data_IF_881236022108
#
_entry.id   IF_881236022108
#
_cell.length_a   1.000
_cell.length_b   1.000
_cell.length_c   1.000
_cell.angle_alpha   90.00
_cell.angle_beta   90.00
_cell.angle_gamma   90.00
#
_symmetry.space_group_name_H-M   'P 1'
#
loop_
_entity.id
_entity.type
_entity.pdbx_description
1 polymer ?
#
# COMPACT_ATOMS: atom_id res chain seq x y z
N UNK A 1 -33.55 8.36 4.82
CA UNK A 1 -32.00 8.43 4.45
C UNK A 1 -31.53 9.58 4.36
N UNK A 2 -30.69 9.67 5.57
CA UNK A 2 -30.28 10.74 5.68
C UNK A 2 -28.66 10.63 5.40
N UNK A 3 -28.30 11.70 4.30
CA UNK A 3 -27.25 11.76 3.98
C UNK A 3 -26.47 11.95 4.68
N UNK A 4 -25.09 10.93 5.54
CA UNK A 4 -24.39 11.65 6.03
C UNK A 4 -23.49 12.66 5.30
N UNK A 5 -23.33 13.67 5.00
CA UNK A 5 -22.56 14.60 4.65
C UNK A 5 -21.39 14.84 5.62
N UNK A 6 -20.70 13.75 5.67
CA UNK A 6 -18.87 13.98 6.28
C UNK A 6 -18.27 15.38 5.93
N UNK A 7 -18.13 15.78 6.79
CA UNK A 7 -17.67 16.80 7.15
C UNK A 7 -16.25 17.07 6.59
N UNK A 8 -15.76 17.84 5.88
CA UNK A 8 -14.12 17.68 5.64
C UNK A 8 -13.38 17.89 6.36
N UNK A 9 -12.56 16.66 6.78
CA UNK A 9 -11.31 16.44 7.99
C UNK A 9 -10.56 17.90 7.72
N UNK A 10 -10.56 18.37 9.16
CA UNK A 10 -9.08 19.11 9.03
C UNK A 10 -7.97 18.79 8.45
N UNK A 11 -6.92 20.01 7.87
CA UNK A 11 -5.55 19.32 7.70
C UNK A 11 -4.72 18.51 8.76
N UNK A 12 -5.59 19.23 10.32
CA UNK A 12 -4.67 18.25 10.97
C UNK A 12 -4.80 16.96 11.52
N UNK A 13 -6.16 16.54 10.99
CA UNK A 13 -6.55 14.95 11.10
C UNK A 13 -6.81 14.46 10.06
N UNK A 14 -5.62 15.09 8.69
CA UNK A 14 -5.15 14.14 7.67
C UNK A 14 -4.03 13.73 8.26
N UNK A 15 -4.00 12.49 7.49
CA UNK A 15 -2.37 11.74 8.04
C UNK A 15 -1.50 12.34 6.94
N UNK A 16 0.14 12.28 7.64
CA UNK A 16 1.28 12.80 6.77
C UNK A 16 1.59 12.31 5.36
N UNK A 17 0.90 11.19 5.23
CA UNK A 17 0.98 10.34 3.94
C UNK A 17 -0.32 11.14 3.17
N UNK A 18 -1.05 11.18 3.45
CA UNK A 18 -2.83 12.08 2.58
C UNK A 18 -2.13 13.20 2.40
N UNK A 19 -1.34 13.96 3.05
CA UNK A 19 -0.84 15.32 2.72
C UNK A 19 0.34 15.34 1.53
N UNK A 20 1.11 14.67 1.81
CA UNK A 20 2.39 14.41 0.91
C UNK A 20 1.79 13.65 -0.31
N UNK A 21 0.79 12.92 -0.38
CA UNK A 21 0.32 12.27 -1.74
C UNK A 21 -0.54 13.19 -2.75
N UNK A 22 -1.41 14.41 -1.92
CA UNK A 22 -1.79 15.25 -2.45
C UNK A 22 -1.15 16.33 -2.90
N UNK A 23 0.13 16.79 -2.47
CA UNK A 23 1.02 17.48 -2.90
C UNK A 23 2.69 17.16 -2.37
N UNK A 24 3.50 16.29 -2.96
CA UNK A 24 4.57 16.27 -2.80
C UNK A 24 6.10 17.13 -2.15
N UNK A 25 5.28 18.42 -2.53
CA UNK A 25 6.32 19.80 -1.98
C UNK A 25 6.26 19.53 0.16
N UNK A 26 5.14 18.98 0.55
CA UNK A 26 4.56 18.89 1.88
C UNK A 26 5.72 17.98 2.38
N UNK A 27 6.50 16.96 1.49
CA UNK A 27 7.50 16.10 2.06
C UNK A 27 8.80 17.25 2.46
N UNK A 28 8.78 18.50 1.58
CA UNK A 28 10.15 19.26 2.40
C UNK A 28 9.71 19.65 3.96
N UNK A 29 8.62 20.56 4.13
CA UNK A 29 8.09 20.51 5.65
C UNK A 29 8.67 19.61 5.97
N UNK A 30 7.95 18.46 6.46
CA UNK A 30 7.99 17.44 7.26
C UNK A 30 9.58 17.32 7.38
N UNK A 31 10.51 16.98 6.94
CA UNK A 31 12.15 16.85 6.38
C UNK A 31 12.37 17.63 7.55
N UNK A 32 12.07 18.88 7.44
CA UNK A 32 12.47 19.97 8.28
C UNK A 32 12.49 19.87 9.71
N UNK A 33 10.89 19.55 9.67
CA UNK A 33 10.70 19.10 11.32
C UNK A 33 11.13 17.46 11.92
N UNK A 34 11.78 16.86 10.82
CA UNK A 34 11.87 14.80 11.10
C UNK A 34 10.87 14.87 11.20
N UNK A 35 9.70 14.82 10.49
CA UNK A 35 8.25 14.32 10.21
C UNK A 35 8.24 13.33 9.82
N UNK A 36 8.45 12.08 9.92
CA UNK A 36 8.27 10.37 8.75
C UNK A 36 7.27 10.24 8.46
N UNK A 37 6.83 10.76 6.97
CA UNK A 37 6.06 10.55 5.99
C UNK A 37 5.74 9.37 5.20
N UNK A 38 6.51 9.21 4.96
CA UNK A 38 6.81 7.75 4.64
C UNK A 38 6.45 6.43 4.91
N UNK A 39 7.07 5.99 6.31
CA UNK A 39 6.87 4.68 6.64
C UNK A 39 5.90 4.57 7.76
N UNK A 40 6.13 6.15 8.79
CA UNK A 40 4.41 6.52 9.23
C UNK A 40 3.38 7.49 8.66
N UNK A 41 3.60 6.92 7.53
CA UNK A 41 2.47 7.78 6.79
C UNK A 41 1.12 8.14 7.20
N UNK A 42 0.29 6.54 8.07
CA UNK A 42 -1.07 6.77 8.54
C UNK A 42 -1.45 7.19 9.79
N UNK A 43 -0.32 8.20 10.62
CA UNK A 43 0.19 9.39 11.62
C UNK A 43 -0.92 9.97 11.18
N UNK A 44 -2.18 11.11 11.55
CA UNK A 44 -2.61 12.32 11.80
C UNK A 44 -1.31 13.49 12.17
N UNK A 45 -1.54 14.63 11.27
CA UNK A 45 -0.57 15.36 11.18
C UNK A 45 -0.10 15.68 12.67
N UNK A 46 -1.25 16.55 13.08
CA UNK A 46 -1.45 16.65 15.04
C UNK A 46 -0.92 15.96 16.09
N UNK A 47 -0.76 14.46 15.44
CA UNK A 47 0.64 13.74 16.38
C UNK A 47 1.42 13.41 16.34
N UNK A 48 1.71 13.46 14.68
CA UNK A 48 3.35 13.18 13.99
C UNK A 48 3.80 14.60 14.63
N UNK A 49 3.23 15.96 15.07
CA UNK A 49 3.95 17.37 15.55
C UNK A 49 4.09 17.02 17.16
N UNK A 50 3.25 16.51 18.09
CA UNK A 50 3.69 16.11 19.29
C UNK A 50 4.69 15.20 19.39
N UNK A 51 4.78 13.97 18.32
CA UNK A 51 5.64 13.22 18.67
C UNK A 51 7.44 13.84 18.49
N UNK A 52 7.04 14.72 17.48
CA UNK A 52 8.47 15.41 17.26
C UNK A 52 8.39 16.77 18.21
N UNK A 53 8.02 17.33 18.62
CA UNK A 53 7.53 18.69 19.01
C UNK A 53 7.71 19.60 18.51
N UNK A 54 7.40 19.57 17.34
CA UNK A 54 6.80 20.57 16.41
C UNK A 54 6.01 21.29 16.38
N UNK A 55 5.76 22.72 16.52
CA UNK A 55 4.43 23.92 16.50
C UNK A 55 3.62 23.42 15.67
N UNK A 56 2.66 22.66 15.59
CA UNK A 56 1.41 22.37 14.98
C UNK A 56 1.39 23.72 14.09
N UNK A 57 0.74 24.54 14.46
CA UNK A 57 0.43 25.66 14.08
C UNK A 57 1.73 26.65 12.55
N UNK A 58 2.81 26.30 13.01
CA UNK A 58 4.04 26.42 12.31
C UNK A 58 4.16 25.76 11.42
N UNK A 59 3.96 24.74 11.20
CA UNK A 59 3.90 23.24 10.47
C UNK A 59 3.03 23.61 9.30
N UNK A 60 1.35 24.04 9.54
CA UNK A 60 0.08 24.31 9.35
C UNK A 60 0.47 25.56 8.23
N UNK A 61 1.25 26.53 8.82
CA UNK A 61 1.22 27.77 7.61
C UNK A 61 2.49 27.29 6.75
N UNK A 62 3.91 26.50 6.81
CA UNK A 62 4.35 26.41 5.87
C UNK A 62 4.18 25.39 5.02
N UNK A 63 3.21 24.60 5.20
CA UNK A 63 2.27 23.54 4.50
C UNK A 63 1.54 24.20 3.23
N UNK A 64 0.96 25.43 3.61
CA UNK A 64 0.45 26.42 3.08
C UNK A 64 1.06 27.82 2.10
N UNK A 65 2.34 27.45 2.34
CA UNK A 65 2.97 28.41 1.61
C UNK A 65 3.81 27.85 0.92
N UNK A 66 4.22 26.28 0.85
CA UNK A 66 4.40 25.20 0.20
C UNK A 66 3.58 24.87 -0.80
N UNK A 67 2.44 24.86 -0.88
CA UNK A 67 1.67 24.11 -1.64
C UNK A 67 1.04 25.50 -2.93
N UNK A 68 1.30 26.73 -2.26
CA UNK A 68 0.86 28.07 -2.68
C UNK A 68 2.05 28.55 -4.10
N UNK A 69 3.55 28.25 -3.99
CA UNK A 69 4.31 28.54 -4.60
C UNK A 69 4.07 27.67 -5.82
N UNK A 70 4.26 29.06 -7.04
CA UNK A 70 3.66 28.96 -8.39
C UNK A 70 5.02 28.25 -8.84
N UNK A 71 5.80 27.78 -8.58
CA UNK A 71 7.33 27.63 -9.23
C UNK A 71 7.78 26.11 -9.45
N UNK A 72 7.28 25.25 -8.98
CA UNK A 72 7.78 23.33 -8.40
C UNK A 72 6.39 23.24 -9.66
N UNK A 73 7.18 21.67 -10.30
CA UNK A 73 6.24 20.93 -10.69
C UNK A 73 5.31 20.00 -9.86
N UNK A 74 4.11 20.42 -9.92
CA UNK A 74 3.19 19.28 -9.27
C UNK A 74 2.85 18.24 -9.39
N UNK A 75 3.62 17.33 -8.80
CA UNK A 75 3.98 15.92 -9.21
C UNK A 75 2.66 15.39 -8.28
N UNK A 76 1.32 15.08 -8.79
CA UNK A 76 0.17 14.44 -7.92
C UNK A 76 -0.08 12.93 -8.38
N UNK A 77 1.29 12.43 -7.50
CA UNK A 77 1.34 10.66 -6.99
C UNK A 77 -0.22 10.12 -7.59
N UNK A 78 -0.89 10.57 -6.50
CA UNK A 78 -2.40 10.00 -6.30
C UNK A 78 -3.41 10.12 -7.89
N UNK A 79 -3.30 11.00 -8.51
CA UNK A 79 -3.92 11.00 -9.52
C UNK A 79 -3.23 9.82 -10.68
N UNK A 80 -2.10 9.37 -10.34
CA UNK A 80 -1.64 7.90 -11.56
C UNK A 80 -3.03 6.46 -11.31
N UNK A 81 -2.60 6.32 -11.91
CA UNK A 81 -3.04 4.88 -12.32
C UNK A 81 -2.42 3.95 -11.64
N UNK A 82 -2.28 2.71 -10.70
CA UNK A 82 -1.21 2.50 -10.38
C UNK A 82 -0.09 1.27 -11.24
N UNK A 83 -1.05 0.89 -12.53
CA UNK A 83 -0.03 0.21 -13.49
C UNK A 83 1.43 1.36 -13.55
N UNK A 84 0.87 2.44 -14.29
CA UNK A 84 2.15 3.17 -15.00
C UNK A 84 2.98 3.71 -13.03
N UNK A 85 2.36 3.57 -12.36
CA UNK A 85 2.86 4.11 -10.70
C UNK A 85 4.52 2.95 -10.95
N UNK A 86 4.16 1.91 -11.00
CA UNK A 86 4.75 0.41 -10.65
C UNK A 86 6.04 0.48 -11.71
N UNK A 87 5.57 1.16 -13.15
CA UNK A 87 6.42 1.17 -14.12
C UNK A 87 7.74 2.44 -13.60
N UNK A 88 7.03 3.73 -13.07
CA UNK A 88 7.69 5.12 -12.56
C UNK A 88 8.72 4.77 -11.72
N UNK A 89 8.19 3.79 -10.63
CA UNK A 89 9.37 3.28 -9.65
C UNK A 89 10.17 2.87 -10.04
N UNK A 90 9.98 1.60 -10.29
CA UNK A 90 11.42 0.94 -10.77
C UNK A 90 12.26 1.32 -11.92
N UNK A 91 11.29 2.18 -12.66
CA UNK A 91 12.41 3.31 -13.81
C UNK A 91 13.18 4.46 -13.07
N UNK A 92 12.10 5.04 -11.61
CA UNK A 92 13.40 6.23 -11.24
C UNK A 92 14.04 5.19 -10.14
N UNK A 93 13.40 5.00 -9.63
CA UNK A 93 13.50 5.32 -7.96
C UNK A 93 14.52 3.68 -8.03
N UNK A 94 13.91 2.45 -8.35
CA UNK A 94 15.20 1.30 -8.44
C UNK A 94 16.33 0.98 -9.26
N UNK A 95 16.12 1.81 -10.18
CA UNK A 95 17.28 1.79 -11.34
C UNK A 95 18.00 2.70 -10.70
N UNK A 96 18.22 3.86 -10.04
CA UNK A 96 18.60 4.47 -9.49
C UNK A 96 19.53 3.62 -8.34
N UNK A 97 18.83 3.01 -6.89
CA UNK A 97 19.42 2.72 -6.31
C UNK A 97 20.37 0.70 -6.74
N UNK A 98 19.46 0.25 -7.88
CA UNK A 98 20.41 -0.66 -8.59
C UNK A 98 22.18 0.17 -8.65
N UNK A 99 21.67 1.26 -9.70
CA UNK A 99 23.21 1.64 -10.11
C UNK A 99 24.03 1.84 -8.39
N UNK A 100 23.31 2.90 -7.40
CA UNK A 100 24.14 3.80 -6.24
C UNK A 100 24.64 2.67 -5.17
N UNK A 101 23.40 1.43 -5.20
CA UNK A 101 24.02 0.38 -4.23
C UNK A 101 24.89 -0.03 -3.84
N UNK A 102 25.86 -0.50 -5.32
CA UNK A 102 27.79 -0.31 -5.10
C UNK A 102 28.43 -0.02 -5.12
N UNK A 103 28.21 1.14 -5.37
CA UNK A 103 29.13 2.51 -5.43
C UNK A 103 28.54 2.83 -3.83
N UNK A 104 28.10 2.98 -2.88
CA UNK A 104 28.09 3.52 -2.49
C UNK A 104 28.95 2.49 -1.17
N UNK A 105 28.84 1.42 -1.43
CA UNK A 105 29.26 0.19 -0.67
C UNK A 105 30.87 0.31 -0.82
N UNK A 106 31.43 0.44 -1.93
CA UNK A 106 32.84 0.86 -1.85
C UNK A 106 33.22 1.94 -1.20
N UNK A 107 32.67 3.54 -0.75
CA UNK A 107 32.87 4.78 -0.84
C UNK A 107 32.83 4.42 0.25
N UNK A 108 31.43 3.32 1.40
CA UNK A 108 31.60 3.54 2.95
C UNK A 108 32.63 2.18 3.20
N UNK A 109 33.30 1.13 2.50
CA UNK A 109 34.48 0.30 3.12
C UNK A 109 35.30 1.01 3.08
N UNK A 110 35.71 2.29 1.75
CA UNK A 110 37.27 3.14 1.84
C UNK A 110 37.21 3.86 2.99
N UNK A 111 35.80 4.81 3.27
CA UNK A 111 36.14 5.89 4.17
C UNK A 111 36.34 5.01 5.44
N UNK A 112 35.65 3.67 6.32
CA UNK A 112 35.57 3.54 7.17
C UNK A 112 37.59 2.66 7.27
N UNK A 113 37.95 2.34 6.38
CA UNK A 113 39.21 1.67 5.76
C UNK A 113 40.35 2.89 6.60
N UNK A 114 39.88 4.49 6.12
CA UNK A 114 41.56 5.12 6.32
C UNK A 114 41.07 6.17 7.22
N UNK A 115 39.43 6.29 7.73
CA UNK A 115 39.32 7.08 9.04
C UNK A 115 38.57 6.59 10.06
N UNK A 116 38.14 5.39 10.12
CA UNK A 116 37.47 4.78 11.23
C UNK A 116 38.19 4.70 12.24
N UNK A 117 39.48 4.70 12.73
CA UNK A 117 40.46 5.13 13.54
C UNK A 117 40.05 6.23 14.35
N UNK A 118 39.92 7.19 13.32
CA UNK A 118 39.60 8.64 14.20
C UNK A 118 38.46 8.95 14.05
N UNK A 119 37.39 8.49 13.09
CA UNK A 119 36.27 8.66 13.02
C UNK A 119 35.56 7.45 13.41
N UNK A 120 35.34 6.63 14.51
CA UNK A 120 35.09 5.43 14.71
C UNK A 120 33.51 4.70 13.81
N UNK A 121 32.60 6.10 14.02
CA UNK A 121 31.41 6.06 13.43
C UNK A 121 31.28 5.75 12.34
N UNK A 122 32.19 5.97 11.19
CA UNK A 122 32.45 5.37 10.25
C UNK A 122 32.27 4.15 9.55
N UNK A 123 32.61 3.11 10.40
CA UNK A 123 33.08 2.36 10.52
C UNK A 123 31.36 1.39 10.19
N UNK A 124 30.96 1.83 11.79
CA UNK A 124 29.21 1.48 11.70
C UNK A 124 28.49 1.67 10.76
N UNK A 125 28.81 3.14 10.36
CA UNK A 125 27.67 3.31 8.92
C UNK A 125 27.75 2.47 7.55
N UNK A 126 29.37 1.95 7.70
CA UNK A 126 29.73 1.08 6.54
C UNK A 126 29.19 0.00 6.69
N UNK A 127 28.76 -0.98 8.29
CA UNK A 127 27.97 -2.02 8.53
C UNK A 127 26.84 -1.84 8.36
N UNK A 128 25.96 -0.65 8.72
CA UNK A 128 24.48 -0.59 8.66
C UNK A 128 24.43 0.03 7.00
N UNK A 129 25.03 0.45 6.34
CA UNK A 129 24.78 0.28 4.83
C UNK A 129 25.10 -1.21 3.84
N UNK A 130 25.75 -1.65 4.79
CA UNK A 130 25.94 -3.15 4.41
C UNK A 130 24.36 -3.96 4.21
N UNK A 131 24.19 -4.05 5.44
CA UNK A 131 23.38 -4.50 5.49
C UNK A 131 21.67 -3.96 4.89
N UNK A 132 21.70 -2.92 5.57
CA UNK A 132 19.82 -2.03 4.74
C UNK A 132 20.74 -2.37 2.78
N UNK A 133 21.45 -2.09 2.70
CA UNK A 133 21.26 -2.66 0.98
C UNK A 133 21.32 -3.82 0.16
N UNK A 134 21.46 -4.69 1.78
CA UNK A 134 21.55 -5.95 0.97
C UNK A 134 19.76 -6.49 1.37
N UNK A 135 19.06 -5.85 2.34
CA UNK A 135 17.67 -6.25 2.57
C UNK A 135 16.64 -5.09 1.19
N UNK A 136 17.09 -3.71 0.98
CA UNK A 136 16.84 -3.43 -0.13
C UNK A 136 16.71 -4.18 -1.29
N UNK A 137 17.58 -4.38 -1.83
CA UNK A 137 17.61 -5.24 -3.25
C UNK A 137 17.41 -6.48 -3.26
N UNK A 138 16.88 -7.37 -1.83
CA UNK A 138 16.49 -8.56 -1.98
C UNK A 138 15.09 -8.27 -2.18
N UNK A 139 14.60 -7.22 -1.46
CA UNK A 139 13.09 -6.26 -1.30
C UNK A 139 12.78 -5.65 -2.68
N UNK A 140 13.31 -4.79 -3.65
CA UNK A 140 12.60 -4.43 -4.70
C UNK A 140 12.72 -6.11 -6.02
N UNK A 141 13.65 -6.89 -5.80
CA UNK A 141 12.90 -8.21 -6.23
C UNK A 141 11.36 -8.91 -6.09
N UNK A 142 11.83 -8.93 -4.75
CA UNK A 142 9.94 -9.37 -4.33
C UNK A 142 8.91 -8.78 -4.97
N UNK A 143 9.28 -7.24 -5.39
CA UNK A 143 8.35 -6.32 -5.61
C UNK A 143 8.02 -6.54 -7.36
N UNK A 144 9.29 -6.71 -8.33
CA UNK A 144 9.27 -6.41 -9.30
C UNK A 144 8.90 -8.19 -9.77
N UNK A 145 9.05 -9.04 -8.53
CA UNK A 145 9.09 -10.34 -9.36
C UNK A 145 7.62 -10.92 -9.20
N UNK A 146 7.19 -10.18 -8.30
CA UNK A 146 5.58 -10.41 -7.67
C UNK A 146 4.88 -9.93 -7.63
N UNK A 147 5.30 -8.82 -6.58
CA UNK A 147 3.93 -7.73 -6.43
C UNK A 147 3.63 -6.80 -7.51
N UNK A 148 4.47 -6.27 -8.05
CA UNK A 148 4.15 -5.17 -9.43
C UNK A 148 3.54 -6.43 -10.55
N UNK A 149 3.94 -7.72 -10.87
CA UNK A 149 3.36 -8.20 -11.76
C UNK A 149 2.03 -8.34 -11.34
N UNK A 150 1.67 -8.82 -9.98
CA UNK A 150 0.50 -9.01 -9.55
C UNK A 150 -0.53 -7.80 -9.81
N UNK A 151 -0.20 -6.72 -9.65
CA UNK A 151 -0.65 -5.06 -9.61
C UNK A 151 -1.48 -4.59 -11.28
N UNK A 152 -0.54 -5.38 -12.09
CA UNK A 152 -0.65 -5.21 -13.17
C UNK A 152 -1.82 -6.02 -13.85
N UNK A 153 -1.58 -7.29 -13.42
CA UNK A 153 -3.30 -7.90 -13.34
C UNK A 153 -4.31 -7.69 -13.05
N UNK A 154 -4.02 -6.89 -11.50
CA UNK A 154 -4.93 -6.59 -10.81
C UNK A 154 -5.60 -5.24 -12.13
N UNK A 155 -5.19 -4.77 -12.31
CA UNK A 155 -5.55 -3.62 -13.43
C UNK A 155 -6.06 -3.65 -15.03
N UNK A 156 -5.18 -5.12 -15.19
CA UNK A 156 -5.92 -5.46 -16.43
C UNK A 156 -7.27 -6.52 -15.98
N UNK A 157 -7.29 -7.04 -15.28
CA UNK A 157 -8.71 -7.28 -14.31
C UNK A 157 -10.15 -6.45 -14.38
N UNK A 158 -9.85 -5.39 -13.83
CA UNK A 158 -10.75 -4.17 -14.00
C UNK A 158 -11.17 -3.64 -14.90
N UNK A 159 -10.08 -3.55 -16.22
CA UNK A 159 -11.03 -3.33 -17.77
C UNK A 159 -11.66 -4.48 -18.15
N UNK A 160 -11.67 -5.51 -17.79
CA UNK A 160 -12.19 -6.68 -18.00
C UNK A 160 -13.42 -7.37 -17.16
N UNK A 161 -13.50 -6.41 -15.72
CA UNK A 161 -14.86 -6.40 -15.59
C UNK A 161 -13.98 -7.99 -14.46
N UNK A 162 -13.49 -8.24 -14.34
CA UNK A 162 -13.23 -9.69 -13.72
C UNK A 162 -11.83 -9.98 -12.88
N UNK A 163 -12.14 -10.24 -11.62
CA UNK A 163 -10.74 -10.79 -10.89
C UNK A 163 -9.47 -11.81 -11.83
N UNK A 164 -8.24 -11.30 -11.92
CA UNK A 164 -7.18 -12.34 -12.44
C UNK A 164 -6.56 -13.49 -11.24
N UNK A 165 -6.83 -14.37 -11.77
CA UNK A 165 -6.32 -15.96 -10.72
C UNK A 165 -5.55 -15.56 -9.77
N UNK A 166 -6.22 -15.73 -8.43
CA UNK A 166 -5.69 -15.53 -7.38
C UNK A 166 -3.69 -15.99 -7.29
N UNK A 167 -3.18 -15.41 -6.45
CA UNK A 167 -1.32 -15.57 -6.67
C UNK A 167 -1.61 -16.22 -5.62
N UNK A 168 0.11 -17.36 -5.92
CA UNK A 168 0.44 -18.08 -5.31
C UNK A 168 0.91 -17.63 -3.78
N UNK A 169 1.02 -16.24 -3.28
CA UNK A 169 1.39 -16.10 -1.87
C UNK A 169 0.06 -15.28 -1.29
N UNK A 170 -1.42 -15.65 -1.50
CA UNK A 170 -2.63 -15.51 -0.90
C UNK A 170 -2.88 -14.14 -1.76
N UNK A 171 -2.97 -13.05 -1.11
CA UNK A 171 -3.69 -11.83 -1.22
C UNK A 171 -2.49 -10.51 -1.47
N UNK A 172 -3.11 -9.37 -1.63
CA UNK A 172 -2.25 -7.93 -1.53
C UNK A 172 -1.67 -7.73 -0.44
N UNK A 173 -2.64 -7.76 0.14
CA UNK A 173 -2.60 -7.49 1.40
C UNK A 173 -1.61 -8.13 2.69
N UNK A 174 -1.81 -9.40 1.95
CA UNK A 174 -0.20 -10.28 3.15
C UNK A 174 1.13 -9.94 2.40
N UNK A 175 1.20 -10.01 0.89
CA UNK A 175 2.51 -9.61 0.53
C UNK A 175 3.40 -7.86 0.66
N UNK A 176 1.81 -7.00 0.61
CA UNK A 176 2.34 -5.72 1.07
C UNK A 176 2.66 -5.48 2.87
N UNK A 177 2.25 -6.15 3.79
CA UNK A 177 2.24 -6.08 4.86
C UNK A 177 3.87 -6.87 5.15
N UNK A 178 4.47 -7.72 4.31
CA UNK A 178 5.56 -7.78 3.92
C UNK A 178 6.62 -7.31 3.68
N UNK A 179 6.48 -6.36 2.80
CA UNK A 179 7.27 -5.09 1.66
C UNK A 179 6.82 -4.09 2.88
N UNK A 180 5.90 -3.34 3.51
CA UNK A 180 5.98 -2.54 4.67
C UNK A 180 6.84 -2.86 6.24
N UNK A 181 6.83 -3.72 6.53
CA UNK A 181 8.12 -4.75 7.61
C UNK A 181 9.11 -4.33 7.08
N UNK A 182 9.77 -4.64 5.89
CA UNK A 182 11.09 -4.47 4.80
C UNK A 182 11.42 -3.12 5.18
N UNK A 183 10.39 -1.84 4.61
CA UNK A 183 10.43 -0.36 4.32
C UNK A 183 10.97 0.34 5.86
N UNK A 184 10.43 -0.32 7.14
CA UNK A 184 10.28 0.07 8.84
C UNK A 184 11.83 -0.31 8.72
N UNK A 185 12.88 -1.69 8.43
CA UNK A 185 13.27 -2.10 8.51
C UNK A 185 14.74 -1.43 8.16
N UNK A 186 14.30 -1.52 6.19
CA UNK A 186 15.93 -0.48 5.78
C UNK A 186 15.57 1.23 6.57
N UNK A 187 14.42 1.41 6.67
CA UNK A 187 14.68 3.31 7.26
C UNK A 187 14.70 3.15 8.77
N UNK A 188 14.83 2.11 9.19
CA UNK A 188 15.73 2.22 10.86
C UNK A 188 17.31 2.47 10.56
N UNK A 189 18.07 1.95 9.62
CA UNK A 189 19.16 1.57 9.39
C UNK A 189 19.32 2.99 8.56
N UNK A 190 19.05 3.68 7.50
CA UNK A 190 18.82 5.27 6.99
C UNK A 190 19.05 5.81 8.15
N UNK A 191 18.10 5.68 9.25
CA UNK A 191 18.00 6.78 10.30
C UNK A 191 18.51 6.52 11.49
N UNK A 192 19.42 5.64 11.51
CA UNK A 192 20.60 5.55 12.38
C UNK A 192 22.16 6.17 11.66
N UNK A 193 21.70 5.88 9.85
CA UNK A 193 23.40 6.44 9.63
C UNK A 193 22.71 7.84 9.46
N UNK A 194 22.07 8.59 9.00
CA UNK A 194 21.41 9.91 9.12
C UNK A 194 22.09 10.58 10.77
N UNK A 195 22.04 9.54 11.97
CA UNK A 195 22.17 10.36 13.35
C UNK A 195 24.18 10.28 13.49
N UNK A 196 24.41 8.72 13.39
CA UNK A 196 25.81 8.91 12.76
C UNK A 196 27.04 9.97 12.33
N UNK A 197 26.17 10.22 11.24
CA UNK A 197 26.71 10.62 10.23
C UNK A 197 26.37 12.39 10.41
N UNK A 198 25.49 13.00 11.53
CA UNK A 198 25.21 14.22 11.87
C UNK A 198 24.33 15.00 10.77
N UNK A 199 23.44 14.23 10.53
CA UNK A 199 22.85 15.17 8.97
C UNK A 199 23.46 15.31 8.14
N UNK A 200 24.46 13.80 7.42
CA UNK A 200 25.13 13.65 6.41
C UNK A 200 26.28 15.29 6.50
N UNK A 201 26.20 15.72 7.59
CA UNK A 201 27.64 16.65 7.83
C UNK A 201 28.78 16.53 7.98
N UNK A 202 29.88 15.71 6.80
CA UNK A 202 30.98 15.97 6.75
C UNK A 202 32.01 16.39 7.88
N UNK A 203 32.89 16.11 9.01
CA UNK A 203 34.12 17.11 9.64
C UNK A 203 34.60 17.33 9.10
N UNK A 204 35.73 18.52 9.42
CA UNK A 204 36.25 19.13 9.19
C UNK A 204 37.50 18.90 8.25
N UNK A 205 37.96 17.45 8.64
CA UNK A 205 38.97 17.52 8.26
C UNK A 205 38.90 16.20 7.18
N UNK A 206 37.47 16.26 7.04
CA UNK A 206 37.00 15.03 6.05
C UNK A 206 37.48 14.80 4.53
N UNK A 207 38.54 14.05 3.96
CA UNK A 207 38.75 13.85 2.87
C UNK A 207 37.77 14.25 1.46
N UNK A 208 37.76 14.19 0.37
CA UNK A 208 37.06 14.37 -0.89
C UNK A 208 35.97 13.38 -1.01
N UNK A 209 36.50 11.85 -1.12
CA UNK A 209 36.05 10.67 -0.76
C UNK A 209 35.18 10.66 0.58
N UNK A 210 35.24 11.00 1.47
CA UNK A 210 34.18 11.44 2.76
C UNK A 210 33.00 12.11 2.91
N UNK A 211 33.41 13.41 2.21
CA UNK A 211 32.33 14.43 1.74
C UNK A 211 31.53 13.52 0.59
N UNK A 212 31.82 13.15 -0.68
CA UNK A 212 30.89 12.25 -1.32
C UNK A 212 30.07 11.20 -0.66
N UNK A 213 30.49 10.67 -0.09
CA UNK A 213 29.83 9.48 0.47
C UNK A 213 28.52 10.00 1.29
N UNK A 214 28.84 10.98 2.38
CA UNK A 214 27.85 11.72 2.45
C UNK A 214 26.70 12.48 1.48
N UNK A 215 27.13 12.92 1.26
CA UNK A 215 26.50 13.94 -0.08
C UNK A 215 25.32 12.71 -0.27
N UNK A 216 26.05 11.31 -1.07
CA UNK A 216 25.52 10.20 -1.91
C UNK A 216 24.39 9.60 -0.72
N UNK A 217 25.02 9.41 0.49
CA UNK A 217 24.09 8.92 1.41
C UNK A 217 22.90 9.79 1.26
N UNK A 218 22.77 10.98 1.73
CA UNK A 218 21.49 11.79 1.39
C UNK A 218 20.48 11.72 0.24
N UNK A 219 21.55 12.12 -0.99
CA UNK A 219 20.70 11.65 -1.83
C UNK A 219 19.97 10.64 -2.04
N UNK A 220 20.36 9.45 -1.51
CA UNK A 220 19.87 8.19 -1.21
C UNK A 220 19.41 7.98 -0.51
N UNK A 221 19.25 8.82 0.50
CA UNK A 221 17.81 8.22 1.88
C UNK A 221 16.72 9.40 1.45
N UNK A 222 17.25 10.73 1.00
CA UNK A 222 15.78 11.10 -0.09
C UNK A 222 15.23 10.69 -0.97
N UNK A 223 15.70 9.74 -1.90
CA UNK A 223 15.55 9.08 -3.30
C UNK A 223 14.43 8.22 -2.15
N UNK A 224 14.50 7.27 -1.18
CA UNK A 224 14.12 6.15 -0.81
C UNK A 224 13.17 6.61 0.07
N UNK A 225 13.24 7.57 0.72
CA UNK A 225 11.73 8.11 1.15
C UNK A 225 10.38 8.78 0.22
N UNK A 226 11.48 9.38 -0.63
CA UNK A 226 10.34 9.81 -1.72
C UNK A 226 9.54 8.25 -2.22
N UNK A 227 10.27 7.34 -2.94
CA UNK A 227 10.12 6.03 -3.27
C UNK A 227 9.28 5.28 -2.13
N UNK A 228 9.45 4.92 -0.99
CA UNK A 228 8.28 4.13 0.19
C UNK A 228 7.45 5.21 0.55
N UNK A 229 7.34 6.14 0.27
CA UNK A 229 6.40 7.03 0.56
C UNK A 229 5.03 7.04 -0.83
N UNK A 230 5.53 6.83 -2.08
CA UNK A 230 4.71 6.41 -3.21
C UNK A 230 4.21 5.25 -2.95
N UNK A 231 4.90 4.09 -2.10
CA UNK A 231 4.18 3.02 -2.26
C UNK A 231 3.43 2.53 -0.52
N UNK A 232 3.48 2.96 0.35
CA UNK A 232 2.92 2.95 1.66
C UNK A 232 1.71 3.91 1.56
N UNK A 233 2.17 4.71 0.62
CA UNK A 233 0.65 6.07 0.94
C UNK A 233 -0.07 6.17 -0.29
N UNK A 234 0.50 5.56 -1.35
CA UNK A 234 -0.59 5.55 -3.00
C UNK A 234 -0.44 3.90 -3.22
N UNK A 235 0.33 3.66 -3.72
CA UNK A 235 0.30 2.17 -4.42
C UNK A 235 -0.50 1.40 -3.55
N UNK A 236 0.41 1.28 -2.41
CA UNK A 236 -0.27 -0.04 -1.88
C UNK A 236 -1.95 0.10 -1.25
N UNK A 237 -2.71 0.90 -0.56
CA UNK A 237 -3.81 0.82 -0.43
C UNK A 237 -4.57 0.92 -1.47
N UNK A 238 -3.93 1.48 -2.61
CA UNK A 238 -5.39 1.52 -3.91
C UNK A 238 -5.22 0.12 -4.66
N UNK A 239 -3.99 -0.38 -4.74
CA UNK A 239 -3.82 -1.79 -4.62
C UNK A 239 -4.64 -2.64 -3.82
N UNK A 240 -4.80 -2.94 -2.36
CA UNK A 240 -5.80 -3.14 -1.74
C UNK A 240 -7.10 -3.17 -2.45
N UNK A 241 -7.64 -1.86 -2.21
CA UNK A 241 -8.46 -1.39 -2.30
C UNK A 241 -9.09 -2.10 -3.90
N UNK A 242 -8.42 -2.13 -4.86
CA UNK A 242 -8.77 -2.46 -5.85
C UNK A 242 -8.99 -4.02 -6.04
N UNK A 243 -8.20 -5.10 -5.67
CA UNK A 243 -8.16 -6.66 -5.18
C UNK A 243 -9.65 -6.80 -4.38
N UNK A 244 -9.57 -5.86 -3.42
CA UNK A 244 -11.38 -6.04 -2.41
C UNK A 244 -11.80 -5.66 -3.66
N UNK A 245 -12.37 -4.87 -4.36
CA UNK A 245 -13.34 -4.14 -5.42
C UNK A 245 -13.87 -5.08 -6.02
N UNK A 246 -12.40 -5.75 -6.71
CA UNK A 246 -13.16 -6.58 -7.49
C UNK A 246 -13.33 -8.46 -7.49
N UNK A 247 -12.92 -8.47 -6.30
CA UNK A 247 -13.27 -10.02 -5.74
C UNK A 247 -14.51 -9.96 -5.04
N UNK A 248 -14.88 -8.87 -4.49
CA UNK A 248 -16.05 -8.16 -4.28
C UNK A 248 -17.38 -8.09 -5.04
N UNK A 249 -16.99 -7.70 -6.38
CA UNK A 249 -17.91 -7.61 -7.49
C UNK A 249 -17.85 -8.78 -8.15
N UNK A 250 -16.95 -9.66 -8.35
CA UNK A 250 -17.10 -11.37 -8.38
C UNK A 250 -18.17 -12.23 -7.93
N UNK A 251 -17.59 -11.91 -6.74
CA UNK A 251 -18.59 -12.58 -5.58
C UNK A 251 -20.30 -11.85 -5.50
N UNK A 252 -20.35 -10.83 -6.02
CA UNK A 252 -21.46 -10.21 -6.03
C UNK A 252 -22.21 -10.34 -7.68
N UNK A 253 -21.17 -10.64 -8.76
CA UNK A 253 -21.55 -11.14 -10.22
C UNK A 253 -22.17 -12.16 -10.49
N UNK A 254 -21.81 -13.10 -9.30
CA UNK A 254 -22.56 -14.11 -9.54
C UNK A 254 -24.10 -13.78 -9.27
N UNK A 255 -24.83 -13.34 -9.84
CA UNK A 255 -26.48 -13.15 -9.57
C UNK A 255 -26.98 -13.96 -10.66
N UNK A 256 -28.13 -15.23 -9.58
CA UNK A 256 -28.95 -15.78 -10.68
C UNK A 256 -30.19 -15.26 -10.03
N UNK A 257 -30.59 -14.81 -11.61
CA UNK A 257 -31.56 -14.42 -11.33
C UNK A 257 -33.56 -15.16 -12.18
N UNK A 258 -33.21 -15.71 -11.35
CA UNK A 258 -34.48 -16.81 -11.44
C UNK A 258 -36.27 -16.30 -11.82
N UNK A 259 -36.14 -14.74 -12.21
CA UNK A 259 -37.37 -14.82 -12.70
C UNK A 259 -37.50 -14.69 -14.03
N UNK A 260 -36.20 -14.86 -14.96
CA UNK A 260 -36.53 -15.22 -16.15
C UNK A 260 -36.40 -16.92 -16.55
N UNK A 261 -36.45 -17.47 -15.64
CA UNK A 261 -35.67 -19.02 -15.47
C UNK A 261 -37.20 -19.50 -15.00
N UNK A 262 -37.64 -20.60 -16.14
CA UNK A 262 -38.08 -21.93 -16.19
C UNK A 262 -38.76 -22.65 -14.50
N UNK A 263 -39.80 -22.91 -13.79
CA UNK A 263 -39.51 -23.04 -12.98
C UNK A 263 -39.22 -24.61 -12.32
N UNK A 264 -39.25 -25.19 -13.48
CA UNK A 264 -38.42 -26.94 -12.91
C UNK A 264 -37.04 -26.67 -13.68
N UNK A 265 -36.59 -25.84 -13.62
CA UNK A 265 -34.91 -25.18 -14.06
C UNK A 265 -34.58 -24.74 -13.18
N UNK A 266 -35.37 -23.93 -12.20
CA UNK A 266 -34.56 -23.01 -11.13
C UNK A 266 -33.89 -24.06 -10.00
N UNK A 267 -34.49 -25.04 -9.02
CA UNK A 267 -33.98 -25.70 -8.15
C UNK A 267 -32.32 -26.30 -8.60
N UNK A 268 -32.52 -27.23 -9.76
CA UNK A 268 -30.73 -27.38 -10.13
C UNK A 268 -30.11 -26.89 -10.39
N UNK A 269 -30.26 -25.76 -10.94
CA UNK A 269 -29.53 -24.49 -11.12
C UNK A 269 -28.83 -23.72 -10.00
N UNK A 270 -29.59 -23.71 -9.16
CA UNK A 270 -29.80 -22.79 -8.03
C UNK A 270 -28.37 -23.68 -6.86
N UNK A 271 -28.94 -25.37 -6.92
CA UNK A 271 -27.83 -26.16 -6.29
C UNK A 271 -26.35 -26.38 -7.00
N UNK A 272 -26.58 -26.87 -8.12
CA UNK A 272 -25.53 -26.46 -8.93
C UNK A 272 -24.69 -25.20 -8.95
N UNK A 273 -24.90 -24.25 -8.93
CA UNK A 273 -24.44 -23.01 -8.53
C UNK A 273 -23.97 -22.75 -7.38
N UNK A 274 -24.11 -23.38 -6.27
CA UNK A 274 -24.08 -23.82 -4.81
C UNK A 274 -23.00 -24.24 -4.85
N UNK A 275 -22.94 -25.84 -5.45
CA UNK A 275 -21.85 -27.14 -5.52
C UNK A 275 -20.73 -26.70 -6.36
N UNK A 276 -20.54 -25.58 -7.44
CA UNK A 276 -19.54 -24.62 -7.51
C UNK A 276 -18.83 -23.59 -7.21
N UNK A 277 -19.59 -23.27 -5.79
CA UNK A 277 -18.77 -22.42 -4.62
C UNK A 277 -17.57 -22.86 -4.23
N UNK A 278 -16.31 -21.96 -3.95
CA UNK A 278 -15.32 -22.59 -2.93
C UNK A 278 -15.71 -22.29 -2.02
N UNK A 279 -15.24 -22.88 -0.61
CA UNK A 279 -15.59 -22.31 0.60
C UNK A 279 -14.82 -20.78 0.66
N UNK A 280 -16.07 -19.79 1.21
CA UNK A 280 -16.50 -18.71 1.68
C UNK A 280 -16.76 -17.87 0.57
N UNK A 281 -17.08 -18.48 -0.56
CA UNK A 281 -17.62 -17.41 -1.84
C UNK A 281 -19.40 -17.66 -1.67
N UNK A 282 -20.08 -16.56 -2.38
CA UNK A 282 -21.50 -16.50 -2.45
C UNK A 282 -21.96 -16.57 -3.84
N UNK A 283 -23.24 -16.37 -4.03
CA UNK A 283 -23.59 -16.08 -5.27
C UNK A 283 -24.76 -14.93 -4.58
N UNK A 284 -25.64 -14.41 -5.21
CA UNK A 284 -26.93 -13.51 -5.00
C UNK A 284 -28.24 -13.98 -5.87
N UNK A 285 -29.02 -14.78 -5.43
CA UNK A 285 -30.48 -15.30 -5.21
C UNK A 285 -31.34 -13.93 -5.95
N UNK A 286 -31.87 -13.70 -7.05
CA UNK A 286 -33.04 -12.81 -7.26
C UNK A 286 -34.35 -13.35 -7.96
N UNK A 287 -35.39 -13.56 -7.15
CA UNK A 287 -36.92 -13.97 -7.19
C UNK A 287 -37.70 -12.88 -6.97
N UNK A 288 -38.76 -13.24 -7.86
CA UNK A 288 -40.12 -12.71 -7.52
C UNK A 288 -40.40 -12.74 -6.23
N UNK A 289 -40.00 -13.71 -5.09
CA UNK A 289 -41.43 -13.88 -4.15
C UNK A 289 -40.28 -14.11 -3.05
N UNK A 290 -41.01 -14.41 -1.72
CA UNK A 290 -40.03 -14.69 -0.45
C UNK A 290 -39.61 -16.28 -1.03
N UNK A 291 -37.92 -16.40 -1.06
CA UNK A 291 -37.62 -18.13 -1.39
C UNK A 291 -37.61 -18.86 -0.17
N UNK A 292 -38.52 -18.88 0.45
CA UNK A 292 -38.19 -19.22 2.20
C UNK A 292 -38.62 -21.21 1.79
N UNK A 293 -39.43 -21.08 0.59
CA UNK A 293 -39.24 -22.89 0.36
C UNK A 293 -37.81 -23.28 0.06
N UNK A 294 -37.31 -22.41 -1.00
CA UNK A 294 -35.13 -23.30 -0.95
C UNK A 294 -34.50 -22.96 0.31
N UNK A 295 -34.78 -22.06 1.27
CA UNK A 295 -34.42 -21.77 2.31
C UNK A 295 -34.48 -22.66 3.41
N UNK A 296 -35.70 -23.29 3.50
CA UNK A 296 -35.97 -24.85 4.37
C UNK A 296 -35.21 -26.02 3.78
N UNK A 297 -35.07 -26.22 2.06
CA UNK A 297 -34.32 -26.75 0.90
C UNK A 297 -33.01 -26.70 1.52
N UNK A 298 -32.40 -26.16 1.52
CA UNK A 298 -30.81 -25.92 1.99
C UNK A 298 -30.20 -26.29 3.38
N UNK A 299 -31.31 -26.45 4.40
CA UNK A 299 -31.28 -25.96 5.74
C UNK A 299 -31.32 -27.96 5.65
N UNK A 300 -32.56 -28.56 5.11
CA UNK A 300 -32.64 -29.75 4.92
C UNK A 300 -31.32 -30.61 4.48
N UNK A 301 -30.72 -30.45 2.99
CA UNK A 301 -30.28 -30.84 2.49
C UNK A 301 -28.56 -30.42 2.54
N UNK A 302 -27.99 -29.56 3.31
CA UNK A 302 -26.71 -28.78 3.28
C UNK A 302 -26.45 -28.64 4.61
N UNK A 303 -27.15 -28.61 5.64
CA UNK A 303 -27.00 -28.49 6.90
C UNK A 303 -25.89 -28.39 7.54
N UNK A 304 -25.42 -26.44 7.85
CA UNK A 304 -23.69 -26.42 8.48
C UNK A 304 -22.81 -25.93 7.63
N UNK A 305 -23.42 -26.39 6.39
CA UNK A 305 -22.48 -26.10 4.91
C UNK A 305 -22.62 -24.66 4.14
N UNK A 306 -23.58 -24.58 4.33
CA UNK A 306 -24.06 -22.78 3.95
C UNK A 306 -24.57 -21.74 4.60
N UNK A 307 -24.66 -20.78 4.25
CA UNK A 307 -24.69 -18.88 4.61
C UNK A 307 -26.12 -18.64 3.88
N UNK A 308 -27.32 -17.77 4.30
CA UNK A 308 -28.10 -17.12 4.13
C UNK A 308 -28.64 -16.06 4.37
N UNK A 309 -28.24 -15.05 3.92
CA UNK A 309 -28.42 -13.70 3.98
C UNK A 309 -29.44 -12.34 3.23
N UNK A 310 -30.40 -12.15 3.45
CA UNK A 310 -31.47 -11.46 2.67
C UNK A 310 -30.75 -9.92 2.52
N UNK A 311 -30.40 -9.56 1.15
CA UNK A 311 -29.72 -8.32 0.71
C UNK A 311 -31.11 -7.39 0.41
N UNK A 312 -32.39 -7.76 -0.13
CA UNK A 312 -33.37 -7.27 -0.59
C UNK A 312 -34.73 -7.93 0.07
N UNK A 313 -35.61 -7.63 0.54
CA UNK A 313 -36.64 -8.44 1.12
C UNK A 313 -38.23 -7.28 0.14
N UNK A 314 -38.34 -7.22 -0.70
CA UNK A 314 -39.06 -6.43 -1.54
C UNK A 314 -40.59 -6.59 -1.17
N UNK A 315 -41.31 -5.69 -1.93
CA UNK A 315 -42.60 -6.20 -2.44
C UNK A 315 -42.22 -7.44 -3.90
N UNK A 316 -41.34 -5.83 -4.22
CA UNK A 316 -41.18 -6.06 -5.95
C UNK A 316 -40.53 -7.45 -6.28
N UNK A 317 -39.24 -7.33 -5.67
CA UNK A 317 -38.20 -8.30 -5.90
C UNK A 317 -37.18 -8.71 -4.53
N UNK A 318 -36.95 -10.00 -4.22
CA UNK A 318 -36.37 -10.38 -2.93
C UNK A 318 -34.89 -11.00 -3.56
N UNK A 319 -33.58 -10.45 -2.78
CA UNK A 319 -32.32 -11.07 -3.18
C UNK A 319 -31.84 -11.48 -2.42
N UNK A 320 -31.18 -12.90 -2.14
CA UNK A 320 -30.58 -13.36 -1.43
C UNK A 320 -29.07 -13.91 -1.15
N UNK A 321 -28.31 -13.55 -0.49
CA UNK A 321 -27.12 -14.11 -1.10
C UNK A 321 -27.12 -15.71 0.23
N UNK A 322 -26.29 -16.52 -0.82
CA UNK A 322 -26.19 -17.69 -0.40
C UNK A 322 -24.60 -18.19 -0.66
N UNK A 323 -24.39 -18.31 0.59
CA UNK A 323 -22.73 -18.64 0.69
C UNK A 323 -22.38 -19.85 1.04
N UNK A 324 -21.17 -20.43 0.77
CA UNK A 324 -20.52 -21.65 1.54
C UNK A 324 -19.77 -21.89 2.45
N UNK A 325 -19.68 -22.06 3.62
CA UNK A 325 -19.26 -21.97 5.03
C UNK A 325 -18.03 -22.52 4.85
N UNK A 326 -17.31 -21.56 5.14
CA UNK A 326 -15.65 -21.62 5.01
C UNK A 326 -15.01 -22.65 6.09
N UNK A 327 -14.42 -23.25 6.18
CA UNK A 327 -13.77 -24.45 6.98
C UNK A 327 -13.20 -23.74 8.39
N UNK A 328 -13.48 -23.88 9.37
CA UNK A 328 -12.61 -23.15 10.61
C UNK A 328 -11.71 -23.24 10.87
N UNK A 329 -10.53 -22.34 10.76
CA UNK A 329 -9.04 -22.53 10.98
C UNK A 329 -8.86 -22.94 12.35
#
# INVERSE_FOLDING_TARGET
MEIELTTPKSTAEKTVGEIVAADYRAAEVFNTYGIDFCCSGQRPLGEACVEQGAPLEEVLHELEQATQSAGGSVERYNEWEIDFLTDYIVNQHHAYAKQMIPRLREFAATVAGVHGDSHPETRTIAQLWHEASGELAAHMQKEELRLFPFIKRLVQGQKEGRPPAAPAFGSARELIQEMENDHEAVGDHLAQIETLSNSFTPPPDACNTYQTLYAYLAEFDASTKKHVHLENNILFPKTIELEEQLWRSAMDTATLDLRQIPPPQRHPLIFQTFENLEPGQSFVLVNDHDPKPLHYQFRFEREGQFTWEYLEQGPADWRVRVGRVAPES
#
